data_IF_565295766301
#
_entry.id   IF_565295766301
#
_cell.length_a   1.000
_cell.length_b   1.000
_cell.length_c   1.000
_cell.angle_alpha   90.00
_cell.angle_beta   90.00
_cell.angle_gamma   90.00
#
_symmetry.space_group_name_H-M   'P 1'
#
loop_
_entity.id
_entity.type
_entity.pdbx_description
1 polymer ?
#
# COMPACT_ATOMS: atom_id res chain seq x y z
N UNK A 1 -0.04 3.71 -31.49
CA UNK A 1 1.68 3.97 -30.30
C UNK A 1 2.95 3.97 -31.31
N UNK A 2 3.82 4.61 -31.58
CA UNK A 2 4.78 4.27 -32.75
C UNK A 2 5.41 3.33 -32.62
N UNK A 3 6.10 2.09 -33.20
CA UNK A 3 7.01 1.46 -33.02
C UNK A 3 8.38 1.77 -31.63
N UNK A 4 8.77 3.00 -32.32
CA UNK A 4 9.64 4.03 -30.72
C UNK A 4 9.20 3.70 -29.58
N UNK A 5 8.45 4.22 -29.93
CA UNK A 5 7.39 4.30 -28.32
C UNK A 5 7.46 3.16 -27.63
N UNK A 6 6.85 1.99 -28.30
CA UNK A 6 6.75 0.69 -28.22
C UNK A 6 7.85 -0.02 -27.14
N UNK A 7 9.10 0.01 -28.10
CA UNK A 7 10.23 -0.44 -27.62
C UNK A 7 10.75 0.22 -26.58
N UNK A 8 10.51 1.64 -26.55
CA UNK A 8 11.00 2.24 -25.26
C UNK A 8 10.41 1.96 -23.76
N UNK A 9 8.86 2.01 -24.04
CA UNK A 9 7.75 1.15 -23.02
C UNK A 9 8.31 -0.09 -22.57
N UNK A 10 8.72 -0.99 -23.48
CA UNK A 10 9.09 -2.14 -23.26
C UNK A 10 10.87 -2.43 -22.82
N UNK A 11 11.39 -1.81 -22.71
CA UNK A 11 12.93 -1.47 -22.19
C UNK A 11 12.71 -0.77 -20.76
N UNK A 12 11.83 0.53 -20.44
CA UNK A 12 11.81 0.33 -18.86
C UNK A 12 10.60 -0.71 -17.87
N UNK A 13 10.14 -0.99 -18.87
CA UNK A 13 9.15 -2.07 -18.26
C UNK A 13 10.38 -3.24 -17.98
N UNK A 14 10.83 -3.78 -18.58
CA UNK A 14 11.49 -4.91 -18.83
C UNK A 14 12.97 -4.47 -17.65
N UNK A 15 13.48 -3.38 -17.24
CA UNK A 15 14.45 -2.75 -16.04
C UNK A 15 13.98 -3.14 -14.69
N UNK A 16 12.45 -2.74 -15.06
CA UNK A 16 11.65 -2.66 -13.63
C UNK A 16 11.67 -4.07 -13.30
N UNK A 17 10.89 -5.21 -13.59
CA UNK A 17 10.51 -6.52 -13.66
C UNK A 17 12.09 -7.15 -13.15
N UNK A 18 13.05 -6.64 -13.94
CA UNK A 18 14.24 -7.61 -13.66
C UNK A 18 15.07 -7.23 -12.56
N UNK A 19 14.37 -6.24 -11.85
CA UNK A 19 14.88 -5.15 -10.12
C UNK A 19 16.28 -4.49 -10.57
N UNK A 20 16.82 -4.15 -12.15
CA UNK A 20 17.55 -3.04 -12.93
C UNK A 20 17.45 -1.89 -12.37
N UNK A 21 17.36 -1.52 -10.77
CA UNK A 21 16.53 -0.12 -10.85
C UNK A 21 17.56 0.81 -11.23
N UNK A 22 18.93 0.76 -11.34
CA UNK A 22 19.73 2.15 -11.55
C UNK A 22 19.31 2.10 -12.85
N UNK A 23 19.37 1.04 -13.79
CA UNK A 23 18.95 1.26 -15.13
C UNK A 23 17.75 1.76 -15.20
N UNK A 24 16.57 0.98 -14.74
CA UNK A 24 15.50 1.89 -14.81
C UNK A 24 15.36 3.30 -14.02
N UNK A 25 16.15 3.64 -13.52
CA UNK A 25 15.80 5.21 -12.98
C UNK A 25 16.84 6.13 -13.99
N UNK A 26 17.85 5.71 -14.40
CA UNK A 26 18.81 6.03 -15.50
C UNK A 26 17.50 6.52 -17.17
N UNK A 27 16.97 5.17 -17.08
CA UNK A 27 16.45 5.47 -18.32
C UNK A 27 14.81 6.29 -18.12
N UNK A 28 14.54 6.21 -17.00
CA UNK A 28 12.94 7.19 -16.23
C UNK A 28 13.84 8.76 -16.51
N UNK A 29 14.58 8.80 -16.02
CA UNK A 29 15.15 10.00 -16.35
C UNK A 29 15.32 11.08 -17.58
N UNK A 30 15.64 10.18 -18.39
CA UNK A 30 16.05 10.46 -19.95
C UNK A 30 14.83 10.79 -20.18
N UNK A 31 13.95 9.59 -20.37
CA UNK A 31 12.58 9.60 -21.13
C UNK A 31 11.40 10.86 -20.18
N UNK A 32 11.70 11.31 -19.50
CA UNK A 32 10.72 12.55 -18.50
C UNK A 32 11.60 13.68 -19.10
N UNK A 33 12.97 13.92 -19.48
CA UNK A 33 13.47 15.01 -20.01
C UNK A 33 13.05 14.75 -21.39
N UNK A 34 13.50 13.97 -22.08
CA UNK A 34 12.38 14.08 -23.62
C UNK A 34 11.20 14.40 -23.78
N UNK A 35 10.47 15.00 -22.63
CA UNK A 35 8.79 14.61 -22.46
C UNK A 35 8.33 13.53 -22.36
N UNK A 36 9.11 12.14 -22.42
CA UNK A 36 8.17 11.03 -22.21
C UNK A 36 7.45 10.60 -21.16
N UNK A 37 6.74 11.70 -19.95
CA UNK A 37 5.93 10.84 -19.35
C UNK A 37 4.82 9.95 -19.62
N UNK A 38 3.79 10.27 -20.64
CA UNK A 38 3.66 9.02 -21.27
C UNK A 38 3.86 8.15 -21.76
N UNK A 39 5.18 7.76 -21.82
CA UNK A 39 5.41 6.50 -21.86
C UNK A 39 5.82 5.75 -20.53
N UNK A 40 6.15 6.89 -19.59
CA UNK A 40 5.67 5.85 -18.31
C UNK A 40 5.04 5.50 -17.41
N UNK A 41 4.29 6.67 -17.63
CA UNK A 41 2.20 6.47 -17.45
C UNK A 41 2.27 4.75 -17.93
N UNK A 42 2.34 4.85 -19.05
CA UNK A 42 1.89 3.38 -19.80
C UNK A 42 2.73 1.92 -19.21
N UNK A 43 4.13 2.35 -18.64
CA UNK A 43 4.72 1.23 -18.29
C UNK A 43 3.95 1.31 -17.00
N UNK A 44 3.96 2.59 -15.82
CA UNK A 44 3.08 2.07 -14.77
C UNK A 44 1.53 1.66 -14.78
N UNK A 45 0.72 1.60 -15.55
CA UNK A 45 -0.29 1.24 -16.26
C UNK A 45 -0.76 -0.58 -16.32
N UNK A 46 0.92 -0.95 -16.94
CA UNK A 46 0.93 -1.87 -17.60
C UNK A 46 1.59 -2.94 -15.97
N UNK A 47 2.01 -1.88 -15.42
CA UNK A 47 2.54 -2.48 -13.81
C UNK A 47 1.27 -3.28 -13.03
N UNK A 48 0.07 -1.95 -13.32
CA UNK A 48 -1.41 -2.24 -12.46
C UNK A 48 -2.32 -3.53 -12.95
N UNK A 49 -1.96 -3.23 -13.85
CA UNK A 49 -2.98 -3.76 -15.01
C UNK A 49 -2.35 -5.85 -14.91
N UNK A 50 -1.17 -5.94 -14.44
CA UNK A 50 -0.48 -7.09 -14.24
C UNK A 50 -0.13 -7.13 -12.46
N UNK A 51 -0.57 -6.46 -11.77
CA UNK A 51 -0.92 -6.54 -10.12
C UNK A 51 0.43 -6.24 -9.74
N UNK A 52 1.25 -5.56 -10.19
CA UNK A 52 3.23 -6.49 -9.95
C UNK A 52 3.35 -4.75 -8.68
N UNK A 53 3.40 -5.73 -7.73
CA UNK A 53 4.12 -4.47 -6.20
C UNK A 53 5.17 -3.88 -6.41
N UNK A 54 6.04 -4.57 -7.50
CA UNK A 54 7.16 -3.62 -7.43
C UNK A 54 7.36 -2.06 -8.51
N UNK A 55 6.00 -1.97 -8.49
CA UNK A 55 5.79 -0.26 -8.72
C UNK A 55 5.87 0.03 -7.56
N UNK A 56 5.94 0.23 -6.30
CA UNK A 56 6.52 0.96 -5.32
C UNK A 56 7.71 0.89 -4.98
N UNK A 57 8.50 -0.35 -5.37
CA UNK A 57 9.73 -0.57 -5.63
C UNK A 57 10.79 0.17 -6.46
N UNK A 58 9.97 0.52 -7.05
CA UNK A 58 10.57 1.46 -8.55
C UNK A 58 10.58 2.51 -7.95
N UNK A 59 9.18 3.08 -7.39
CA UNK A 59 9.28 4.65 -7.29
C UNK A 59 9.85 4.99 -6.13
N UNK A 60 9.94 4.18 -5.17
CA UNK A 60 11.14 4.09 -4.13
C UNK A 60 12.67 4.51 -4.37
N UNK A 61 12.68 3.66 -5.29
CA UNK A 61 14.47 3.74 -6.26
C UNK A 61 14.14 4.95 -6.70
N UNK A 62 13.51 5.57 -7.20
CA UNK A 62 13.45 6.93 -8.24
C UNK A 62 13.75 8.18 -7.01
N UNK A 63 12.56 7.93 -5.80
CA UNK A 63 12.65 9.17 -4.70
C UNK A 63 14.62 8.92 -3.80
N UNK A 64 14.52 7.86 -3.78
CA UNK A 64 16.33 8.36 -3.12
C UNK A 64 17.47 8.60 -3.81
N UNK A 65 16.97 7.94 -5.08
CA UNK A 65 17.89 8.68 -6.69
C UNK A 65 17.98 10.08 -6.57
N UNK A 66 17.14 10.61 -5.91
CA UNK A 66 16.98 12.21 -6.31
C UNK A 66 15.85 12.74 -7.26
N UNK A 67 15.48 11.47 -7.93
CA UNK A 67 14.50 11.88 -8.60
C UNK A 67 12.81 11.59 -8.37
N UNK A 68 12.24 12.52 -7.57
CA UNK A 68 11.03 12.26 -6.92
C UNK A 68 10.29 13.50 -7.58
N UNK A 69 10.87 14.21 -8.74
CA UNK A 69 9.98 15.40 -9.56
C UNK A 69 9.04 14.60 -10.33
N UNK A 70 10.52 13.42 -11.01
CA UNK A 70 9.65 12.55 -12.32
C UNK A 70 8.44 11.63 -11.42
N UNK A 71 8.87 11.02 -10.61
CA UNK A 71 7.48 10.35 -10.08
C UNK A 71 6.31 11.01 -9.80
N UNK A 72 6.53 12.46 -9.00
CA UNK A 72 5.55 13.37 -9.01
C UNK A 72 4.33 14.06 -10.05
N UNK A 73 5.23 14.22 -11.33
CA UNK A 73 4.81 14.03 -12.68
C UNK A 73 3.75 13.32 -13.74
N UNK A 74 4.32 12.14 -13.11
CA UNK A 74 4.24 11.05 -14.31
C UNK A 74 3.42 9.57 -13.66
N UNK A 75 3.70 9.52 -12.02
CA UNK A 75 2.90 8.44 -11.01
C UNK A 75 2.08 8.86 -10.37
N UNK A 76 0.64 8.22 -10.36
CA UNK A 76 -0.29 8.23 -9.55
C UNK A 76 -0.23 8.59 -7.74
N UNK A 77 -0.45 9.47 -7.27
CA UNK A 77 -0.08 9.70 -6.10
C UNK A 77 -0.02 8.58 -4.85
N UNK A 78 -0.94 8.03 -5.03
CA UNK A 78 -0.68 6.69 -3.95
C UNK A 78 0.66 6.10 -4.32
N UNK A 79 1.28 5.78 -5.55
CA UNK A 79 2.27 5.07 -5.76
C UNK A 79 3.54 5.82 -4.64
N UNK A 80 3.29 7.02 -4.70
CA UNK A 80 4.48 7.92 -3.91
C UNK A 80 3.79 8.00 -2.25
N UNK A 81 3.51 7.09 -1.82
CA UNK A 81 2.99 6.88 -0.43
C UNK A 81 4.13 6.91 0.36
N UNK A 82 5.13 6.26 -0.14
CA UNK A 82 6.57 5.91 1.14
C UNK A 82 7.18 7.37 1.26
N UNK A 83 7.05 8.74 0.42
CA UNK A 83 8.03 10.03 0.20
C UNK A 83 7.43 10.62 1.87
N UNK A 84 8.43 11.38 2.45
CA UNK A 84 8.32 11.82 3.81
C UNK A 84 7.20 12.76 3.63
N UNK A 85 6.35 12.95 4.76
CA UNK A 85 5.15 13.89 4.45
C UNK A 85 4.02 13.90 3.98
N UNK A 86 4.32 12.38 2.97
CA UNK A 86 2.76 12.29 2.22
C UNK A 86 2.10 11.15 3.45
N UNK A 87 0.63 11.58 3.63
CA UNK A 87 -0.31 10.64 4.62
C UNK A 87 -1.20 10.38 3.42
N UNK A 88 -2.12 9.29 3.99
CA UNK A 88 -3.40 9.00 3.15
C UNK A 88 -4.28 8.41 4.32
N UNK A 89 -5.38 8.11 3.94
CA UNK A 89 -6.34 7.81 4.32
C UNK A 89 -6.54 6.31 3.72
N UNK A 90 -6.69 4.87 4.34
CA UNK A 90 -6.81 3.66 3.70
C UNK A 90 -8.17 3.31 3.62
N UNK A 91 -9.32 3.03 2.79
CA UNK A 91 -10.80 2.97 2.60
C UNK A 91 -10.94 1.84 1.85
N UNK A 92 -11.58 1.02 2.89
CA UNK A 92 -11.86 -0.64 1.99
C UNK A 92 -13.05 -0.29 1.15
N UNK A 93 -13.21 -0.77 0.17
CA UNK A 93 -14.04 -0.74 -1.03
C UNK A 93 -15.16 -1.30 -0.66
N UNK A 94 -15.44 -2.34 0.05
CA UNK A 94 -16.57 -2.86 0.67
C UNK A 94 -17.47 -2.34 0.82
N UNK A 95 -17.02 -1.64 2.05
CA UNK A 95 -18.10 -0.90 2.52
C UNK A 95 -18.13 1.05 2.70
N UNK A 96 -16.80 1.79 2.39
CA UNK A 96 -16.28 2.30 2.35
C UNK A 96 -15.82 2.91 4.17
N UNK A 97 -15.41 2.15 4.56
CA UNK A 97 -14.93 2.57 6.01
C UNK A 97 -13.66 2.65 6.07
N UNK A 98 -12.97 3.87 6.97
CA UNK A 98 -11.41 4.15 7.22
C UNK A 98 -11.28 3.36 7.95
N UNK A 99 -9.60 3.18 7.79
CA UNK A 99 -9.04 2.80 8.81
C UNK A 99 -8.53 3.64 10.24
N UNK A 100 -8.80 2.68 11.50
CA UNK A 100 -8.62 3.76 12.61
C UNK A 100 -8.49 2.70 13.90
N UNK A 101 -8.21 3.25 15.03
CA UNK A 101 -7.73 1.76 16.18
C UNK A 101 -8.64 2.49 16.95
N UNK A 102 -8.52 1.17 17.86
CA UNK A 102 -9.72 1.30 19.35
C UNK A 102 -8.87 2.49 20.19
N UNK A 103 -9.46 3.11 21.25
CA UNK A 103 -9.17 4.01 22.43
C UNK A 103 -9.08 2.96 23.52
N UNK A 104 -9.37 1.95 23.01
CA UNK A 104 -9.16 0.72 24.49
C UNK A 104 -8.09 0.05 23.85
N UNK A 105 -6.91 -0.22 25.38
CA UNK A 105 -5.82 -0.30 25.44
C UNK A 105 -6.19 -2.11 25.88
N UNK A 106 -5.69 -3.24 25.13
CA UNK A 106 -5.57 -4.68 25.38
C UNK A 106 -4.86 -4.93 26.58
N UNK A 107 -5.14 -6.26 27.12
CA UNK A 107 -4.59 -6.85 28.09
C UNK A 107 -2.26 -6.47 27.94
N UNK A 108 -1.91 -6.42 26.24
CA UNK A 108 -0.92 -6.54 25.71
C UNK A 108 -0.34 -4.77 25.54
N UNK A 109 -0.83 -4.47 26.34
CA UNK A 109 -0.84 -2.73 25.54
C UNK A 109 -1.37 -2.75 24.01
N UNK A 110 -1.33 -2.87 23.41
CA UNK A 110 -1.88 -3.11 21.81
C UNK A 110 -3.22 -2.21 21.98
N UNK A 111 -3.63 -1.93 20.69
CA UNK A 111 -5.06 -1.15 20.47
C UNK A 111 -5.67 -2.17 18.85
N UNK A 112 -6.68 -2.38 18.96
CA UNK A 112 -7.37 -3.31 18.05
C UNK A 112 -7.69 -2.14 16.92
N UNK A 113 -7.50 -2.98 15.72
CA UNK A 113 -7.87 -2.21 14.82
C UNK A 113 -9.35 -2.03 14.35
N UNK A 114 -9.72 -0.88 14.42
CA UNK A 114 -11.04 -0.66 13.33
C UNK A 114 -11.34 -0.26 12.41
N UNK A 115 -12.61 -0.42 11.62
CA UNK A 115 -12.83 0.72 10.15
C UNK A 115 -14.30 1.38 10.92
N UNK A 116 -13.89 2.74 10.95
CA UNK A 116 -14.84 3.81 10.71
C UNK A 116 -15.33 4.50 10.08
N UNK A 117 -16.89 4.29 9.72
CA UNK A 117 -17.92 4.75 9.11
C UNK A 117 -17.73 6.35 8.44
N UNK A 118 -17.06 7.20 9.10
CA UNK A 118 -16.67 8.20 9.38
C UNK A 118 -15.86 8.38 7.89
N UNK A 119 -15.25 9.38 6.96
CA UNK A 119 -14.27 9.23 6.65
C UNK A 119 -13.27 10.81 6.30
N UNK A 120 -13.98 11.48 7.09
CA UNK A 120 -13.44 13.00 7.18
C UNK A 120 -12.39 13.33 7.62
N UNK A 121 -11.16 13.66 7.27
CA UNK A 121 -9.68 14.09 7.59
C UNK A 121 -9.86 14.34 8.96
N UNK A 122 -9.10 13.22 9.57
CA UNK A 122 -8.57 13.36 11.05
C UNK A 122 -7.46 12.23 11.48
N UNK A 123 -6.69 12.94 12.67
CA UNK A 123 -5.63 12.33 12.91
C UNK A 123 -5.61 10.76 13.28
N UNK A 124 -6.67 10.27 13.21
CA UNK A 124 -6.84 9.06 13.71
C UNK A 124 -7.47 7.87 12.69
N UNK A 125 -7.45 8.72 11.32
CA UNK A 125 -7.45 7.82 10.19
C UNK A 125 -6.58 8.49 8.54
N UNK A 126 -5.74 9.12 9.35
CA UNK A 126 -4.87 9.54 8.68
C UNK A 126 -3.20 8.39 8.89
N UNK A 127 -2.66 8.05 8.10
CA UNK A 127 -2.00 7.07 8.25
C UNK A 127 -0.68 7.92 7.44
N UNK A 128 0.41 7.21 8.04
CA UNK A 128 1.95 7.48 7.50
C UNK A 128 2.62 6.51 7.06
N UNK A 129 2.89 5.98 5.78
CA UNK A 129 3.55 4.13 5.42
C UNK A 129 4.76 4.66 5.52
N UNK A 130 5.71 4.39 6.51
CA UNK A 130 7.04 4.34 6.70
C UNK A 130 7.77 3.25 5.94
N UNK A 131 8.54 3.53 4.78
CA UNK A 131 8.81 2.64 4.20
C UNK A 131 10.44 1.82 4.30
N UNK A 132 10.57 0.53 4.28
CA UNK A 132 11.23 -0.10 4.62
C UNK A 132 11.96 -0.82 3.71
N UNK A 133 13.39 -1.18 3.17
CA UNK A 133 13.92 -1.81 2.15
C UNK A 133 14.87 -2.83 2.92
N UNK A 134 13.89 -4.60 2.83
CA UNK A 134 14.73 -5.31 3.47
C UNK A 134 14.83 -6.35 2.42
N UNK A 135 16.02 -6.99 2.44
CA UNK A 135 16.71 -7.57 1.01
C UNK A 135 16.56 -6.97 -0.35
N UNK A 136 15.73 -6.75 -0.60
CA UNK A 136 15.73 -6.88 -2.29
C UNK A 136 14.18 -6.23 -2.53
N UNK A 137 13.34 -5.90 -1.76
CA UNK A 137 12.33 -5.40 -2.06
C UNK A 137 11.68 -4.53 -0.63
N UNK A 138 10.87 -3.26 -1.07
CA UNK A 138 10.24 -2.38 0.06
C UNK A 138 9.07 -3.09 0.88
N UNK A 139 8.94 -2.87 2.16
CA UNK A 139 7.91 -3.05 2.61
C UNK A 139 7.37 -1.93 3.54
N UNK A 140 6.23 -1.61 3.84
CA UNK A 140 5.63 -0.54 4.74
C UNK A 140 5.36 -0.63 6.54
N UNK A 141 5.52 -0.07 7.23
CA UNK A 141 5.16 0.29 8.37
C UNK A 141 4.27 1.48 8.41
N UNK A 142 2.95 0.53 8.67
CA UNK A 142 1.82 1.53 8.92
C UNK A 142 1.86 2.24 10.08
N UNK A 143 1.90 3.65 10.37
CA UNK A 143 1.25 4.26 11.37
C UNK A 143 0.46 5.51 11.68
N UNK A 144 -0.39 4.99 12.59
CA UNK A 144 -1.47 6.34 12.50
C UNK A 144 -0.92 7.60 12.62
N UNK A 145 -1.31 9.26 12.50
CA UNK A 145 -0.37 10.24 12.54
C UNK A 145 -0.52 10.42 14.40
N UNK A 146 -1.68 10.13 14.89
CA UNK A 146 -1.58 10.77 16.04
C UNK A 146 -0.53 10.14 17.08
N UNK A 147 -0.56 8.90 16.91
CA UNK A 147 0.04 7.62 17.16
C UNK A 147 1.72 7.38 17.11
N UNK A 148 2.46 6.85 18.00
CA UNK A 148 3.69 6.13 17.47
C UNK A 148 3.69 4.57 17.98
N UNK A 149 2.39 4.29 16.99
CA UNK A 149 2.31 2.49 17.37
C UNK A 149 2.43 2.29 15.78
N UNK A 150 2.11 1.21 15.25
CA UNK A 150 2.34 0.34 14.20
C UNK A 150 1.29 -0.85 13.97
N UNK A 151 0.68 -0.76 12.89
CA UNK A 151 0.05 -1.89 12.09
C UNK A 151 0.27 -2.90 12.64
N UNK A 152 0.16 -4.10 13.26
CA UNK A 152 -0.07 -5.92 12.72
C UNK A 152 -0.76 -6.65 13.02
N UNK A 153 -0.63 -8.02 12.47
CA UNK A 153 -1.51 -8.51 13.13
C UNK A 153 -1.13 -9.39 14.41
N UNK A 154 -2.11 -9.85 15.25
CA UNK A 154 -2.00 -10.94 16.37
C UNK A 154 -1.53 -12.00 15.90
N UNK A 155 -1.28 -13.32 17.01
CA UNK A 155 -0.65 -14.10 16.77
C UNK A 155 -1.90 -15.33 16.95
N UNK A 156 -3.11 -14.83 17.14
CA UNK A 156 -4.07 -15.95 17.82
C UNK A 156 -4.82 -15.81 16.34
N UNK A 157 -5.26 -17.15 15.59
CA UNK A 157 -5.98 -16.91 14.95
C UNK A 157 -8.26 -17.25 15.85
N UNK A 158 -9.02 -16.41 14.91
CA UNK A 158 -10.27 -16.88 15.09
C UNK A 158 -10.73 -17.94 14.85
N UNK A 159 -12.38 -18.13 15.05
CA UNK A 159 -13.09 -19.11 14.23
C UNK A 159 -13.11 -19.16 12.60
N UNK A 160 -12.56 -18.19 12.22
CA UNK A 160 -12.98 -18.15 10.56
C UNK A 160 -11.00 -18.16 10.26
N UNK A 161 -10.40 -18.80 11.63
CA UNK A 161 -9.41 -18.97 10.98
C UNK A 161 -8.18 -17.73 10.55
N UNK A 162 -9.00 -16.24 10.74
CA UNK A 162 -8.08 -15.19 10.46
C UNK A 162 -7.37 -14.79 11.72
N UNK A 163 -6.41 -13.63 11.39
CA UNK A 163 -5.41 -12.79 12.64
C UNK A 163 -6.49 -11.76 12.75
N UNK A 164 -6.36 -11.06 14.23
CA UNK A 164 -6.84 -9.45 14.20
C UNK A 164 -5.64 -8.56 14.19
N UNK A 165 -6.25 -7.80 13.64
CA UNK A 165 -5.22 -6.74 13.76
C UNK A 165 -5.07 -5.39 14.49
N UNK A 166 -4.38 -5.16 14.97
CA UNK A 166 -3.62 -4.28 16.13
C UNK A 166 -2.97 -3.41 15.86
N UNK A 167 -2.51 -2.09 16.44
CA UNK A 167 -1.04 -1.69 16.82
C UNK A 167 -0.59 -1.46 17.66
N UNK A 168 0.49 -1.45 17.97
CA UNK A 168 1.56 -1.81 18.91
C UNK A 168 2.65 -0.86 19.14
N UNK A 169 3.68 -0.76 19.86
CA UNK A 169 4.52 -0.03 19.93
C UNK A 169 6.05 -0.58 19.61
N UNK A 170 6.10 -1.97 20.37
CA UNK A 170 7.06 -3.12 19.85
C UNK A 170 6.37 -3.46 18.22
N UNK A 171 7.57 -2.76 16.91
CA UNK A 171 7.60 -2.63 15.78
C UNK A 171 8.44 -3.73 15.08
N UNK A 172 9.17 -4.30 15.90
CA UNK A 172 10.45 -5.14 15.05
C UNK A 172 9.94 -6.40 14.41
N UNK A 173 9.00 -7.01 14.25
CA UNK A 173 8.79 -8.03 14.21
C UNK A 173 7.95 -8.11 12.48
N UNK A 174 7.89 -8.64 11.41
CA UNK A 174 7.72 -9.44 10.35
C UNK A 174 5.98 -8.84 10.22
N UNK A 175 5.48 -9.14 11.31
CA UNK A 175 3.85 -9.38 12.00
C UNK A 175 3.65 -7.35 11.14
N UNK A 176 4.88 -6.61 11.91
CA UNK A 176 4.85 -5.07 11.32
C UNK A 176 4.63 -4.53 10.08
N UNK A 177 5.34 -5.19 8.87
CA UNK A 177 5.31 -5.07 7.34
C UNK A 177 4.28 -5.62 6.75
N UNK A 178 4.00 -4.79 5.50
CA UNK A 178 3.26 -4.93 4.92
C UNK A 178 3.87 -4.72 3.47
N UNK A 179 3.31 -5.44 2.27
CA UNK A 179 3.39 -5.33 0.74
C UNK A 179 2.49 -4.90 0.77
N UNK A 180 2.09 -3.67 -0.44
CA UNK A 180 1.13 -2.65 -0.94
C UNK A 180 0.78 -3.53 -2.27
N UNK A 181 0.29 -3.97 -2.71
CA UNK A 181 -0.38 -4.50 -4.37
C UNK A 181 -0.97 -4.16 -4.99
N UNK A 182 -1.06 -3.48 -6.30
CA UNK A 182 -1.90 -2.50 -6.75
C UNK A 182 -3.00 -3.86 -7.49
N UNK A 183 -4.17 -3.51 -7.50
CA UNK A 183 -5.15 -4.09 -8.29
C UNK A 183 -5.97 -2.79 -9.44
N UNK A 184 -5.94 -3.18 -10.30
CA UNK A 184 -7.28 -2.41 -11.11
C UNK A 184 -8.45 -3.41 -11.27
N UNK A 185 -9.65 -2.43 -10.57
CA UNK A 185 -11.08 -3.33 -11.11
C UNK A 185 -11.96 -2.75 -11.69
N UNK A 186 -12.89 -2.63 -12.53
CA UNK A 186 -13.91 -1.96 -12.83
C UNK A 186 -13.79 0.02 -13.04
N UNK A 187 -12.02 -0.10 -13.72
CA UNK A 187 -11.67 1.15 -13.96
C UNK A 187 -10.99 1.83 -12.67
N UNK A 188 -11.18 1.34 -11.20
CA UNK A 188 -10.50 1.94 -10.59
C UNK A 188 -9.29 1.31 -9.67
N UNK A 189 -7.95 2.13 -9.56
CA UNK A 189 -6.89 1.60 -8.82
C UNK A 189 -7.10 1.47 -7.22
N UNK A 190 -7.24 0.25 -7.00
CA UNK A 190 -7.00 -0.41 -5.69
C UNK A 190 -5.63 -0.70 -5.24
N UNK A 191 -5.83 -1.41 -4.17
CA UNK A 191 -4.83 -2.01 -3.31
C UNK A 191 -4.97 -2.92 -2.67
N UNK A 192 -4.29 -3.81 -2.54
CA UNK A 192 -4.11 -5.58 -1.37
C UNK A 192 -3.34 -4.60 -0.57
N UNK A 193 -3.17 -4.69 0.89
CA UNK A 193 -2.16 -4.72 2.08
C UNK A 193 -2.50 -6.00 2.66
N UNK A 194 -0.80 -6.61 2.92
CA UNK A 194 -0.79 -8.16 2.48
C UNK A 194 0.52 -8.14 4.00
N UNK A 195 0.55 -9.20 4.63
CA UNK A 195 0.83 -9.05 6.05
C UNK A 195 2.51 -9.95 5.66
N UNK A 196 3.78 -9.08 6.08
CA UNK A 196 4.59 -10.14 5.29
C UNK A 196 4.58 -11.21 6.13
N UNK A 197 4.58 -11.59 7.51
CA UNK A 197 4.65 -12.62 8.21
C UNK A 197 3.69 -13.73 7.94
N UNK A 198 2.36 -13.55 7.70
CA UNK A 198 1.16 -14.88 7.70
C UNK A 198 0.58 -14.73 5.92
N UNK A 199 1.07 -13.79 5.30
CA UNK A 199 0.87 -13.63 3.53
C UNK A 199 -0.86 -13.85 3.74
N UNK A 200 -1.03 -12.87 4.57
CA UNK A 200 -2.72 -12.40 4.71
C UNK A 200 -3.24 -10.60 4.16
N UNK A 201 -4.54 -11.09 3.50
CA UNK A 201 -4.92 -9.87 3.24
C UNK A 201 -5.55 -9.25 4.29
N UNK A 202 -5.11 -8.07 4.47
CA UNK A 202 -5.78 -6.67 5.63
C UNK A 202 -7.33 -6.67 4.95
N UNK A 203 -8.44 -6.54 5.65
CA UNK A 203 -9.76 -6.96 5.29
C UNK A 203 -10.47 -6.15 6.77
N UNK A 204 -12.05 -6.02 7.09
CA UNK A 204 -12.79 -5.64 8.01
C UNK A 204 -13.61 -7.17 7.80
N UNK A 205 -13.92 -7.17 9.12
CA UNK A 205 -15.06 -8.36 9.65
C UNK A 205 -16.56 -7.30 8.99
N UNK A 206 -17.14 -8.39 8.97
CA UNK A 206 -18.58 -8.36 8.72
C UNK A 206 -19.72 -7.40 9.41
N UNK A 207 -19.25 -8.32 11.51
CA UNK A 207 -20.19 -7.75 12.41
C UNK A 207 -19.88 -6.07 12.51
N UNK A 208 -21.01 -5.55 12.83
CA UNK A 208 -20.90 -4.10 12.95
C UNK A 208 -21.69 -4.05 14.77
N UNK A 209 -21.33 -4.79 15.52
CA UNK A 209 -21.85 -4.79 16.73
C UNK A 209 -20.59 -4.55 17.50
N UNK A 210 -19.66 -3.81 17.18
CA UNK A 210 -19.14 -2.65 17.93
C UNK A 210 -19.47 -0.90 17.69
N UNK A 211 -20.87 -0.71 18.23
CA UNK A 211 -21.15 0.24 17.84
C UNK A 211 -21.02 1.07 16.57
N UNK A 212 -21.06 0.20 15.40
CA UNK A 212 -20.90 0.17 14.29
C UNK A 212 -19.81 0.62 13.66
N UNK A 213 -18.46 0.55 14.36
CA UNK A 213 -17.37 -0.15 13.95
C UNK A 213 -17.27 -1.81 13.23
N UNK A 214 -16.09 -1.57 12.10
CA UNK A 214 -15.75 -2.88 11.77
C UNK A 214 -14.42 -3.41 12.19
N UNK A 215 -14.68 -4.68 13.10
CA UNK A 215 -12.90 -5.19 13.98
C UNK A 215 -12.02 -5.10 12.14
N UNK A 216 -10.75 -5.13 12.41
CA UNK A 216 -9.57 -5.72 11.11
C UNK A 216 -9.08 -6.64 11.39
N UNK A 217 -9.00 -7.32 10.06
CA UNK A 217 -8.42 -8.78 10.52
C UNK A 217 -7.84 -9.54 9.15
N UNK A 218 -6.13 -10.11 9.65
CA UNK A 218 -5.78 -11.10 8.22
C UNK A 218 -6.30 -12.15 8.25
N UNK A 219 -6.54 -12.20 6.71
CA UNK A 219 -7.50 -13.20 5.91
C UNK A 219 -6.53 -14.16 4.59
N UNK A 220 -6.12 -14.71 4.42
CA UNK A 220 -5.76 -15.54 3.11
C UNK A 220 -5.77 -15.32 1.97
N UNK A 221 -4.23 -14.87 1.68
CA UNK A 221 -4.29 -14.71 0.20
C UNK A 221 -4.84 -15.60 -0.92
N UNK A 222 -5.69 -16.91 -0.89
CA UNK A 222 -6.25 -17.40 -1.34
C UNK A 222 -7.27 -17.18 -2.06
N UNK A 223 -8.23 -16.16 -1.21
CA UNK A 223 -9.76 -15.47 -1.22
C UNK A 223 -9.56 -14.20 -2.24
N UNK A 224 -8.32 -13.87 -3.28
CA UNK A 224 -8.37 -12.56 -3.88
C UNK A 224 -9.52 -11.86 -4.81
N UNK A 225 -9.95 -11.34 -3.72
CA UNK A 225 -11.54 -10.45 -4.28
C UNK A 225 -11.15 -8.78 -3.96
N UNK A 226 -11.11 -8.03 -5.28
CA UNK A 226 -11.32 -6.62 -4.69
C UNK A 226 -12.19 -5.99 -4.21
N UNK A 227 -13.51 -6.27 -4.12
CA UNK A 227 -14.89 -6.46 -3.74
C UNK A 227 -15.04 -6.21 -2.68
N UNK A 228 -13.82 -7.43 -1.86
CA UNK A 228 -13.62 -7.58 -0.37
C UNK A 228 -12.62 -7.12 0.27
N UNK A 229 -11.27 -7.34 -0.71
CA UNK A 229 -10.31 -7.06 0.98
C UNK A 229 -9.51 -5.68 -0.11
N UNK A 230 -9.62 -5.22 -1.26
CA UNK A 230 -8.74 -4.45 -1.51
C UNK A 230 -9.40 -2.59 -0.82
N UNK A 231 -8.80 -1.87 -0.92
CA UNK A 231 -8.57 -0.33 -0.40
C UNK A 231 -8.35 0.47 -1.53
N UNK A 232 -8.99 1.72 -0.81
CA UNK A 232 -8.68 3.08 -1.52
C UNK A 232 -7.19 3.36 -0.67
N UNK A 233 -6.15 4.22 -1.02
CA UNK A 233 -5.38 4.78 -0.62
C UNK A 233 -5.21 6.15 -1.52
N UNK A 234 -6.58 7.07 -0.52
CA UNK A 234 -6.70 8.13 -0.55
C UNK A 234 -5.71 9.31 -0.06
N UNK A 235 -4.58 9.82 -0.81
CA UNK A 235 -3.16 10.72 -0.59
C UNK A 235 -3.70 11.72 0.04
N UNK A 236 -3.59 12.64 1.29
CA UNK A 236 -3.29 13.98 1.84
C UNK A 236 -2.78 14.71 1.32
#
# INVERSE_FOLDING_TARGET
MSVVSKQRENKLYNFIVARKFDEAVENTISLYGAGGCNIIEQVIERLFDEGQSIVFDYSYKLSIAGARYVARSCFPAAIRIHESLVFAKVINKRDGYALTYSRRVDSDGDRRILGDRNTQNRMDITWWFVPYWLGDRLYFQMRPLRMAMFLKLGNTRDEDDDHTGYISDDHATNRHFWTIQPVKHNGELLFYIINREYDELLKFGQSTKYDGYRIGYGHSTRDFNPNKFSWYIDVI
#
